data_IF_015028518365
#
_entry.id   IF_015028518365
#
_cell.length_a   1.000
_cell.length_b   1.000
_cell.length_c   1.000
_cell.angle_alpha   90.00
_cell.angle_beta   90.00
_cell.angle_gamma   90.00
#
_symmetry.space_group_name_H-M   'P 1'
#
loop_
_entity.id
_entity.type
_entity.pdbx_description
1 polymer ?
#
# COMPACT_ATOMS: atom_id res chain seq x y z
N UNK A 1 -6.45 11.20 22.89
CA UNK A 1 -5.65 11.09 23.52
C UNK A 1 -5.45 11.22 24.59
N UNK A 2 -4.84 10.50 25.84
CA UNK A 2 -4.84 10.82 27.73
C UNK A 2 -3.88 11.79 27.90
N UNK A 3 -4.99 11.81 29.56
CA UNK A 3 -3.79 13.46 29.98
C UNK A 3 -2.17 12.57 29.71
N UNK A 4 -2.28 11.92 30.25
CA UNK A 4 -0.81 11.55 30.94
C UNK A 4 0.12 11.45 29.56
N UNK A 5 -0.39 11.23 28.04
CA UNK A 5 0.52 11.17 27.15
C UNK A 5 0.45 12.69 26.90
N UNK A 6 -0.72 13.96 27.17
CA UNK A 6 -0.57 14.88 26.41
C UNK A 6 0.68 15.92 27.59
N UNK A 7 0.59 15.20 29.10
CA UNK A 7 1.80 15.06 29.75
C UNK A 7 3.16 15.15 29.58
N UNK A 8 3.47 13.94 28.95
CA UNK A 8 4.43 13.47 28.30
C UNK A 8 5.18 14.45 27.43
N UNK A 9 4.36 14.73 26.24
CA UNK A 9 4.59 15.23 25.09
C UNK A 9 5.10 16.52 25.92
N UNK A 10 4.20 17.72 26.59
CA UNK A 10 4.52 18.73 26.93
C UNK A 10 5.91 18.81 27.75
N UNK A 11 5.93 17.91 28.71
CA UNK A 11 7.33 17.66 29.60
C UNK A 11 8.60 17.65 28.52
N UNK A 12 8.17 17.18 27.96
CA UNK A 12 9.25 16.22 27.03
C UNK A 12 9.44 17.63 25.92
N UNK A 13 8.62 18.25 25.38
CA UNK A 13 9.08 19.54 24.63
C UNK A 13 9.95 20.80 25.87
N UNK A 14 9.21 20.79 26.36
CA UNK A 14 9.93 22.13 27.71
C UNK A 14 11.24 21.88 28.20
N UNK A 15 11.65 20.44 28.45
CA UNK A 15 12.50 19.47 29.03
C UNK A 15 13.91 19.57 27.80
N UNK A 16 13.02 19.60 26.12
CA UNK A 16 14.14 19.70 25.44
C UNK A 16 14.58 20.91 24.72
N UNK A 17 13.80 21.86 24.61
CA UNK A 17 13.91 23.00 24.54
C UNK A 17 14.50 23.94 25.36
N UNK A 18 15.23 23.38 26.46
CA UNK A 18 15.38 24.64 27.86
C UNK A 18 14.40 25.64 28.40
N UNK A 19 13.60 25.54 28.10
CA UNK A 19 11.99 26.68 28.97
C UNK A 19 12.32 26.18 30.43
N UNK A 20 13.34 27.26 31.24
CA UNK A 20 13.38 27.41 32.54
C UNK A 20 12.11 28.07 33.12
N UNK A 21 11.70 27.88 34.43
CA UNK A 21 11.06 28.55 34.98
C UNK A 21 11.72 29.38 36.16
N UNK A 22 11.70 30.53 35.41
CA UNK A 22 12.73 31.48 36.56
C UNK A 22 12.54 31.34 38.21
N UNK A 23 11.50 30.58 38.76
CA UNK A 23 11.47 30.64 40.09
C UNK A 23 12.31 29.32 40.88
N UNK A 24 12.06 28.16 39.75
CA UNK A 24 12.75 26.88 40.08
C UNK A 24 14.31 26.53 39.90
N UNK A 25 14.51 27.47 38.85
CA UNK A 25 15.30 27.08 37.58
C UNK A 25 15.35 25.56 37.28
N UNK A 26 15.11 25.48 36.39
CA UNK A 26 14.44 23.72 36.30
C UNK A 26 13.12 23.64 35.53
N UNK A 27 13.10 22.97 34.35
CA UNK A 27 12.34 22.34 33.16
C UNK A 27 10.71 22.74 34.07
N UNK A 28 9.81 23.40 33.49
CA UNK A 28 8.72 23.61 34.09
C UNK A 28 7.91 22.26 33.84
N UNK A 29 7.14 21.86 34.69
CA UNK A 29 7.03 20.10 34.72
C UNK A 29 4.93 20.39 34.84
N UNK A 30 4.77 19.61 33.52
CA UNK A 30 3.12 19.74 33.91
C UNK A 30 2.41 18.55 35.18
N UNK A 31 1.78 18.97 35.83
CA UNK A 31 1.04 17.94 36.65
C UNK A 31 -0.01 17.21 36.44
N UNK A 32 -0.21 16.00 36.45
CA UNK A 32 -0.81 14.51 36.21
C UNK A 32 -2.42 15.25 35.55
N UNK A 33 -3.01 16.18 36.05
CA UNK A 33 -3.95 16.59 35.84
C UNK A 33 -3.96 17.70 34.78
N UNK A 34 -2.91 18.08 34.36
CA UNK A 34 -2.58 19.19 33.36
C UNK A 34 -3.14 20.76 34.36
N UNK A 35 -3.78 20.85 35.64
CA UNK A 35 -3.80 22.17 36.41
C UNK A 35 -3.02 23.10 36.34
N UNK A 36 -1.64 22.63 35.74
CA UNK A 36 -1.02 23.99 36.01
C UNK A 36 -0.61 23.95 34.75
N UNK A 37 -1.51 23.77 33.92
CA UNK A 37 -1.17 24.12 31.92
C UNK A 37 -1.05 25.50 31.64
N UNK A 38 -1.83 26.35 32.10
CA UNK A 38 -1.94 27.87 31.87
C UNK A 38 -0.47 28.60 32.47
N UNK A 39 0.24 28.22 33.50
CA UNK A 39 1.29 29.16 34.06
C UNK A 39 2.54 28.17 33.32
N UNK A 40 2.27 26.76 32.64
CA UNK A 40 3.41 26.59 31.82
C UNK A 40 3.31 27.14 30.55
N UNK A 41 1.94 27.66 29.68
CA UNK A 41 1.30 28.18 28.96
C UNK A 41 2.24 29.42 28.76
N UNK A 42 2.24 30.34 29.94
CA UNK A 42 2.88 31.68 29.86
C UNK A 42 4.20 31.57 30.10
N UNK A 43 4.92 30.59 31.00
CA UNK A 43 6.36 30.32 30.24
C UNK A 43 6.84 30.13 28.77
N UNK A 44 6.31 28.85 28.55
CA UNK A 44 6.29 28.96 26.65
C UNK A 44 5.75 30.22 25.92
N UNK A 45 5.42 30.65 26.50
CA UNK A 45 4.81 32.12 25.37
C UNK A 45 6.07 33.49 25.90
N UNK A 46 6.28 33.63 26.92
CA UNK A 46 7.59 34.02 26.89
C UNK A 46 8.80 33.68 26.30
N UNK A 47 9.01 32.66 26.62
CA UNK A 47 10.49 32.33 25.70
C UNK A 47 10.29 32.05 24.77
N UNK A 48 8.94 31.46 23.79
CA UNK A 48 8.69 31.99 22.35
C UNK A 48 8.52 33.57 21.51
N UNK A 49 8.53 34.54 22.98
CA UNK A 49 7.99 35.59 22.40
C UNK A 49 9.32 36.31 22.29
N UNK A 50 10.65 35.88 22.99
CA UNK A 50 12.15 36.01 22.86
C UNK A 50 12.76 36.44 21.68
N UNK A 51 12.55 35.34 20.82
CA UNK A 51 12.75 35.25 19.43
C UNK A 51 12.35 34.57 18.72
N UNK A 52 12.28 34.44 17.21
CA UNK A 52 11.22 33.64 16.32
C UNK A 52 11.72 32.45 16.71
N UNK A 53 13.62 32.29 16.58
CA UNK A 53 14.49 31.10 16.78
C UNK A 53 13.81 30.21 17.62
N UNK A 54 13.76 30.69 18.87
CA UNK A 54 12.66 30.28 20.37
C UNK A 54 11.43 29.72 19.84
N UNK A 55 10.66 30.25 18.84
CA UNK A 55 9.13 29.57 18.52
C UNK A 55 9.83 28.94 17.65
N UNK A 56 10.19 28.60 17.04
CA UNK A 56 10.30 27.80 15.70
C UNK A 56 11.14 26.48 16.34
N UNK A 57 12.05 26.74 17.56
CA UNK A 57 12.18 25.11 18.35
C UNK A 57 11.74 24.57 18.93
N UNK A 58 10.68 25.27 19.62
CA UNK A 58 9.37 24.85 20.41
C UNK A 58 8.26 24.18 19.48
N UNK A 59 8.17 24.65 18.51
CA UNK A 59 7.16 24.23 17.65
C UNK A 59 7.81 22.58 16.82
N UNK A 60 9.30 22.81 16.19
CA UNK A 60 9.50 21.75 15.64
C UNK A 60 10.07 20.24 17.14
N UNK A 61 9.96 21.05 17.91
CA UNK A 61 10.50 19.92 19.13
C UNK A 61 9.14 19.25 19.48
N UNK A 62 8.22 19.95 19.59
CA UNK A 62 6.70 19.63 19.97
C UNK A 62 6.07 18.88 18.91
N UNK A 63 6.15 19.08 17.17
CA UNK A 63 5.86 18.16 16.23
C UNK A 63 6.46 17.06 16.61
N UNK A 64 8.09 17.05 16.76
CA UNK A 64 8.65 15.43 16.87
C UNK A 64 8.21 14.62 17.64
N UNK A 65 7.97 15.20 19.62
CA UNK A 65 6.94 14.35 20.03
C UNK A 65 5.94 13.86 19.98
N UNK A 66 4.99 14.91 19.23
CA UNK A 66 3.77 14.26 18.72
C UNK A 66 3.68 12.98 17.70
N UNK A 67 4.62 13.33 16.82
CA UNK A 67 5.27 12.36 15.54
C UNK A 67 5.60 10.81 16.12
N UNK A 68 6.07 11.15 17.49
CA UNK A 68 6.42 10.20 17.95
C UNK A 68 5.29 9.03 18.29
N UNK A 69 4.48 9.87 18.79
CA UNK A 69 2.97 8.93 19.28
C UNK A 69 2.67 8.77 17.77
N UNK A 70 2.03 9.48 16.77
CA UNK A 70 1.72 8.87 15.62
C UNK A 70 2.21 8.23 14.78
N UNK A 71 3.64 7.75 14.97
CA UNK A 71 4.33 6.57 14.38
C UNK A 71 3.88 5.38 15.38
N UNK A 72 3.89 5.42 16.69
CA UNK A 72 3.89 3.79 17.37
C UNK A 72 2.45 3.80 17.35
N UNK A 73 1.74 4.40 17.05
CA UNK A 73 0.16 3.95 17.27
C UNK A 73 -0.57 4.43 15.91
N UNK A 74 0.23 4.16 14.84
CA UNK A 74 -0.40 4.69 13.53
C UNK A 74 -1.23 3.30 13.55
N UNK A 75 -2.74 3.74 13.07
CA UNK A 75 -3.55 3.10 12.62
C UNK A 75 -4.00 3.37 11.17
N UNK A 76 -3.59 2.48 10.58
CA UNK A 76 -3.72 2.48 8.72
C UNK A 76 -5.35 2.03 8.16
N UNK A 77 -6.20 3.68 7.96
CA UNK A 77 -7.65 2.99 7.25
C UNK A 77 -7.39 3.69 6.30
N UNK A 78 -6.76 3.23 5.40
CA UNK A 78 -6.86 3.45 3.52
C UNK A 78 -8.23 2.53 2.80
N UNK A 79 -8.38 3.66 2.21
CA UNK A 79 -9.38 3.31 0.90
C UNK A 79 -9.12 2.29 -0.41
N UNK A 80 -7.94 2.48 -0.41
CA UNK A 80 -7.47 1.80 -1.56
C UNK A 80 -6.73 0.47 -0.92
N UNK A 81 -6.52 -0.42 -1.87
CA UNK A 81 -6.37 -2.10 -2.48
C UNK A 81 -5.09 -2.17 -1.53
N UNK A 82 -5.32 -3.09 -0.22
CA UNK A 82 -3.84 -3.47 0.55
C UNK A 82 -3.21 -4.16 -0.44
N UNK A 83 -2.19 -3.57 -0.99
CA UNK A 83 -1.06 -4.35 -1.67
C UNK A 83 0.09 -3.98 -0.77
N UNK A 84 0.48 -2.92 0.74
CA UNK A 84 1.39 -2.42 1.24
C UNK A 84 1.55 -3.68 2.04
N UNK A 85 3.25 -3.95 1.83
CA UNK A 85 3.27 -4.81 3.21
C UNK A 85 3.95 -3.63 4.15
N UNK A 86 3.81 -4.13 4.97
CA UNK A 86 4.39 -3.47 6.95
C UNK A 86 5.92 -3.63 6.14
N UNK A 87 6.63 -1.82 6.80
CA UNK A 87 7.75 -1.66 6.68
C UNK A 87 8.82 -3.01 7.60
N UNK A 88 9.28 -3.42 7.37
CA UNK A 88 10.95 -4.13 8.27
C UNK A 88 11.58 -3.18 8.91
N UNK A 89 11.71 -3.76 9.83
CA UNK A 89 12.05 -2.73 11.26
C UNK A 89 13.94 -2.59 10.31
N UNK A 90 14.59 -3.57 10.51
CA UNK A 90 16.02 -3.57 9.49
C UNK A 90 15.88 -3.87 8.33
N UNK A 91 16.79 -3.55 7.34
CA UNK A 91 17.47 -3.59 5.68
C UNK A 91 17.11 -2.09 5.42
N UNK A 92 18.12 -2.32 4.06
CA UNK A 92 17.37 -1.02 2.80
C UNK A 92 16.83 -1.95 1.70
N UNK A 93 17.03 -3.28 1.24
CA UNK A 93 16.69 -3.92 0.00
C UNK A 93 16.35 -4.65 0.58
N UNK A 94 15.07 -5.43 -0.09
CA UNK A 94 14.03 -6.30 -0.46
C UNK A 94 14.94 -6.95 -1.59
N UNK A 95 15.21 -8.20 -1.35
CA UNK A 95 15.34 -9.31 -2.50
C UNK A 95 14.71 -10.29 -2.92
N UNK A 96 13.94 -10.68 -4.43
CA UNK A 96 13.00 -11.43 -4.46
C UNK A 96 13.91 -12.73 -5.28
N UNK A 97 14.40 -13.46 -4.24
CA UNK A 97 14.72 -14.75 -4.95
C UNK A 97 13.78 -15.91 -6.21
N UNK A 98 14.08 -16.42 -7.06
CA UNK A 98 13.36 -17.49 -7.57
C UNK A 98 14.41 -18.54 -7.99
N UNK A 99 13.51 -20.06 -8.21
CA UNK A 99 14.47 -20.94 -8.52
C UNK A 99 13.78 -21.65 -10.03
N UNK A 100 14.26 -21.34 -11.08
CA UNK A 100 13.43 -22.16 -12.05
C UNK A 100 13.44 -23.39 -11.82
N UNK A 101 12.11 -23.81 -11.93
CA UNK A 101 11.87 -25.37 -12.08
C UNK A 101 13.17 -26.13 -13.09
N UNK A 102 13.70 -27.48 -12.94
CA UNK A 102 14.41 -28.09 -14.13
C UNK A 102 13.08 -28.18 -15.29
N UNK A 103 13.52 -28.55 -16.05
CA UNK A 103 12.57 -29.75 -17.04
C UNK A 103 12.76 -30.92 -16.62
N UNK A 104 11.52 -31.34 -16.99
CA UNK A 104 11.29 -32.57 -16.66
C UNK A 104 11.78 -33.52 -17.99
N UNK A 105 12.96 -34.46 -17.64
CA UNK A 105 13.53 -35.60 -18.82
C UNK A 105 12.99 -36.63 -18.76
N UNK A 106 12.52 -37.15 -19.60
CA UNK A 106 12.32 -38.64 -19.81
C UNK A 106 13.33 -39.82 -19.72
N UNK A 107 13.69 -40.28 -18.43
CA UNK A 107 14.42 -41.59 -18.33
C UNK A 107 14.05 -42.75 -18.76
N UNK A 108 14.82 -42.92 -19.72
CA UNK A 108 15.03 -44.25 -20.70
C UNK A 108 16.29 -45.08 -20.20
N UNK A 109 16.86 -44.79 -19.01
CA UNK A 109 17.52 -45.80 -18.80
C UNK A 109 17.10 -46.92 -18.17
N UNK A 110 15.90 -46.86 -18.14
CA UNK A 110 15.15 -48.32 -17.65
C UNK A 110 14.89 -49.73 -18.77
N UNK A 111 15.33 -48.98 -20.27
CA UNK A 111 15.10 -49.74 -21.40
C UNK A 111 16.42 -49.74 -21.95
N UNK A 112 17.28 -50.46 -21.65
CA UNK A 112 19.03 -50.56 -22.01
C UNK A 112 18.88 -50.81 -23.53
N UNK A 113 17.89 -51.87 -23.98
CA UNK A 113 17.55 -52.23 -25.37
C UNK A 113 17.43 -51.43 -25.86
N UNK A 114 16.03 -50.46 -25.87
CA UNK A 114 15.39 -49.42 -27.26
C UNK A 114 16.66 -47.99 -26.56
N UNK A 115 17.68 -48.04 -26.21
CA UNK A 115 18.28 -46.93 -26.29
C UNK A 115 19.29 -45.91 -27.70
N UNK A 116 18.77 -45.29 -28.07
CA UNK A 116 19.28 -44.96 -29.40
C UNK A 116 20.37 -45.19 -29.77
N UNK A 117 20.96 -46.23 -29.74
CA UNK A 117 22.39 -46.38 -30.49
C UNK A 117 23.23 -45.56 -31.71
N UNK A 118 22.29 -45.16 -32.45
CA UNK A 118 22.18 -44.21 -33.56
C UNK A 118 22.50 -42.63 -33.28
N UNK A 119 23.06 -42.19 -33.93
CA UNK A 119 23.71 -40.60 -34.05
C UNK A 119 24.50 -40.06 -32.72
N UNK A 120 25.53 -40.87 -32.23
CA UNK A 120 26.40 -40.47 -31.07
C UNK A 120 25.50 -39.87 -29.64
N UNK A 121 24.17 -39.96 -29.59
CA UNK A 121 24.19 -40.18 -28.20
C UNK A 121 24.93 -40.42 -27.14
N UNK A 122 25.09 -40.01 -26.38
CA UNK A 122 26.20 -40.61 -25.57
C UNK A 122 25.26 -41.42 -24.14
N UNK A 123 25.28 -42.48 -24.01
CA UNK A 123 24.86 -42.75 -22.43
C UNK A 123 24.97 -41.63 -21.60
N UNK A 124 23.51 -41.55 -20.69
CA UNK A 124 23.36 -40.58 -19.47
C UNK A 124 24.30 -40.73 -18.69
N UNK A 125 25.03 -39.55 -18.51
CA UNK A 125 26.12 -39.29 -17.51
C UNK A 125 25.69 -39.54 -15.86
N UNK A 126 25.37 -40.83 -15.35
CA UNK A 126 24.91 -40.51 -14.09
C UNK A 126 25.70 -39.89 -12.86
N UNK A 127 26.46 -38.95 -13.07
CA UNK A 127 27.49 -37.95 -12.56
C UNK A 127 26.86 -36.58 -13.38
N UNK A 128 25.98 -36.30 -14.28
CA UNK A 128 25.72 -34.82 -14.56
C UNK A 128 24.87 -34.46 -13.56
N UNK A 129 25.12 -33.14 -13.50
CA UNK A 129 24.62 -32.56 -12.77
C UNK A 129 23.48 -31.30 -12.93
N UNK A 130 22.11 -31.26 -12.79
CA UNK A 130 21.59 -30.62 -13.50
C UNK A 130 21.20 -29.53 -12.38
N UNK A 131 22.02 -28.48 -12.52
CA UNK A 131 21.98 -26.90 -11.59
C UNK A 131 20.56 -26.39 -11.84
N UNK A 132 19.97 -26.40 -10.83
CA UNK A 132 18.41 -25.18 -11.04
C UNK A 132 19.42 -23.72 -10.73
N UNK A 133 18.72 -23.21 -11.81
CA UNK A 133 18.96 -21.51 -12.25
C UNK A 133 18.29 -20.87 -11.29
N UNK A 134 18.90 -19.97 -10.69
CA UNK A 134 18.06 -18.50 -9.86
C UNK A 134 18.20 -17.53 -10.45
N UNK A 135 17.13 -16.39 -10.53
CA UNK A 135 17.11 -15.05 -10.54
C UNK A 135 16.34 -14.31 -9.13
N UNK A 136 17.32 -13.18 -9.26
CA UNK A 136 16.95 -12.77 -8.00
C UNK A 136 16.99 -11.62 -8.60
N UNK A 137 15.71 -10.01 -8.06
CA UNK A 137 15.38 -9.24 -8.25
C UNK A 137 15.42 -8.33 -7.06
N UNK A 138 16.15 -7.63 -7.23
CA UNK A 138 16.75 -6.39 -5.89
C UNK A 138 15.77 -4.91 -6.08
N UNK A 139 14.88 -4.43 -4.62
CA UNK A 139 14.42 -3.33 -4.96
C UNK A 139 14.89 -3.08 -3.66
N UNK A 140 15.37 -1.57 -3.91
CA UNK A 140 16.37 -0.69 -2.85
C UNK A 140 15.95 0.83 -3.15
N UNK A 141 14.91 1.34 -4.20
CA UNK A 141 14.59 2.28 -4.17
C UNK A 141 13.64 3.13 -2.89
N UNK A 142 14.13 3.58 -1.96
CA UNK A 142 13.30 4.61 -0.99
C UNK A 142 12.94 5.91 -1.51
N UNK A 143 11.72 6.16 -1.59
CA UNK A 143 10.60 7.76 -1.57
C UNK A 143 10.95 8.10 -0.04
N UNK A 144 11.46 9.38 0.23
CA UNK A 144 11.13 9.95 1.68
C UNK A 144 10.24 10.76 1.60
N UNK A 145 9.36 11.33 2.21
CA UNK A 145 8.36 12.30 2.72
C UNK A 145 8.84 13.38 3.67
N UNK A 146 8.48 14.69 3.68
CA UNK A 146 7.59 15.12 4.64
C UNK A 146 6.80 15.89 4.60
N UNK A 147 6.14 16.29 6.06
CA UNK A 147 4.70 16.79 6.16
C UNK A 147 5.07 17.90 6.95
N UNK A 148 5.01 19.59 6.47
CA UNK A 148 5.21 20.52 6.60
C UNK A 148 3.76 21.15 7.50
N UNK A 149 4.03 21.47 8.65
CA UNK A 149 3.23 21.62 9.39
C UNK A 149 3.64 23.02 9.93
N UNK A 150 2.38 24.30 9.57
CA UNK A 150 2.79 25.54 10.13
C UNK A 150 2.01 26.08 11.17
N UNK A 151 2.36 26.37 11.95
CA UNK A 151 1.41 26.16 13.35
C UNK A 151 1.36 28.33 13.24
N UNK A 152 0.63 29.26 14.19
CA UNK A 152 0.54 30.12 14.26
C UNK A 152 0.65 30.84 15.71
N UNK A 153 1.47 31.91 16.11
CA UNK A 153 1.32 32.45 17.47
C UNK A 153 0.09 32.02 18.41
N UNK A 154 -1.02 32.82 17.77
CA UNK A 154 -2.45 32.79 18.16
C UNK A 154 -2.92 31.48 18.33
N UNK A 155 -2.93 30.48 17.25
CA UNK A 155 -3.14 28.65 17.71
C UNK A 155 -2.32 28.66 18.97
N UNK A 156 -1.72 28.84 19.44
CA UNK A 156 -0.33 28.29 20.45
C UNK A 156 -0.85 28.73 21.85
N UNK A 157 -1.12 30.42 21.59
CA UNK A 157 -1.68 30.98 23.18
C UNK A 157 -2.83 30.52 22.97
N UNK A 158 -4.15 30.06 22.49
CA UNK A 158 -5.41 29.43 22.30
C UNK A 158 -5.05 28.35 23.17
N UNK A 159 -4.26 27.08 22.37
CA UNK A 159 -3.95 26.01 23.13
C UNK A 159 -4.11 26.01 24.46
N UNK A 160 -3.49 26.93 24.80
CA UNK A 160 -2.44 26.72 26.91
C UNK A 160 -4.06 26.98 27.73
N UNK A 161 -4.85 27.99 27.04
CA UNK A 161 -6.10 28.55 27.72
C UNK A 161 -6.24 27.33 28.99
N UNK A 162 -6.10 26.30 28.65
CA UNK A 162 -6.86 25.26 29.52
C UNK A 162 -6.44 23.72 29.50
N UNK A 163 -6.33 22.45 29.78
CA UNK A 163 -5.80 21.21 29.38
C UNK A 163 -6.67 20.98 28.33
N UNK A 164 -7.79 21.03 28.52
CA UNK A 164 -9.12 20.04 27.34
C UNK A 164 -8.66 20.99 25.82
N UNK A 165 -8.36 22.54 25.82
CA UNK A 165 -7.96 23.02 24.62
C UNK A 165 -6.82 22.62 24.33
N UNK A 166 -5.59 22.73 25.25
CA UNK A 166 -4.61 22.03 24.99
C UNK A 166 -4.56 20.59 23.95
N UNK A 167 -5.09 20.08 24.78
CA UNK A 167 -5.90 18.51 24.67
C UNK A 167 -6.44 18.22 22.93
N UNK A 168 -7.15 19.34 22.17
CA UNK A 168 -7.70 19.64 21.37
C UNK A 168 -6.91 19.96 20.17
N UNK A 169 -5.60 20.59 20.72
CA UNK A 169 -4.51 21.51 19.65
C UNK A 169 -4.20 20.42 19.39
N UNK A 170 -3.48 19.62 20.22
CA UNK A 170 -2.49 18.39 19.81
C UNK A 170 -3.58 17.68 19.07
N UNK A 171 -4.41 17.10 19.43
CA UNK A 171 -5.44 15.86 18.79
C UNK A 171 -5.76 16.57 17.19
N UNK A 172 -5.62 18.06 16.91
CA UNK A 172 -5.29 18.24 15.43
C UNK A 172 -4.61 18.10 15.03
N UNK A 173 -2.73 18.51 15.65
CA UNK A 173 -2.16 18.46 14.93
C UNK A 173 -1.79 16.58 14.47
N UNK A 174 -2.51 15.92 15.52
CA UNK A 174 -2.02 14.49 15.42
C UNK A 174 -2.86 14.07 14.33
N UNK A 175 -4.83 14.23 14.20
CA UNK A 175 -5.00 14.19 12.82
C UNK A 175 -4.81 14.68 11.54
N UNK A 176 -4.22 15.67 11.28
CA UNK A 176 -3.78 16.26 10.59
C UNK A 176 -2.86 15.60 9.50
N UNK A 177 -1.62 15.40 10.68
CA UNK A 177 -0.50 14.13 10.36
C UNK A 177 -0.89 12.96 9.70
N UNK A 178 -2.20 11.84 10.50
CA UNK A 178 -2.48 10.52 9.86
C UNK A 178 -3.27 10.78 8.79
N UNK A 179 -4.46 12.18 8.62
CA UNK A 179 -4.94 12.20 7.28
C UNK A 179 -4.06 12.33 5.88
N UNK A 180 -3.18 12.95 6.56
CA UNK A 180 -2.05 13.55 5.43
C UNK A 180 -1.22 11.76 5.17
N UNK A 181 -0.87 11.33 5.96
CA UNK A 181 -0.07 9.71 5.56
C UNK A 181 -1.05 9.13 5.31
N UNK A 182 -2.14 9.11 4.94
CA UNK A 182 -2.99 8.06 4.56
C UNK A 182 -3.25 8.36 2.92
N UNK A 183 -3.45 9.56 2.59
CA UNK A 183 -3.32 10.03 1.85
C UNK A 183 -2.22 9.92 0.75
N UNK A 184 -0.88 10.11 1.33
CA UNK A 184 0.27 9.72 0.67
C UNK A 184 0.37 8.57 0.57
N UNK A 185 0.14 7.51 1.15
CA UNK A 185 0.28 5.78 0.97
C UNK A 185 -0.98 5.70 -0.02
N UNK A 186 -2.42 6.27 0.06
CA UNK A 186 -3.62 6.20 -0.98
C UNK A 186 -2.61 6.07 -2.15
N UNK A 187 -1.84 7.67 -2.67
CA UNK A 187 -1.38 7.98 -3.40
C UNK A 187 -0.26 7.11 -4.48
N UNK A 188 0.36 6.61 -3.28
CA UNK A 188 1.53 5.72 -4.01
C UNK A 188 1.13 4.24 -4.20
N UNK A 189 -0.52 3.80 -3.74
CA UNK A 189 -0.50 2.77 -4.30
C UNK A 189 -1.00 2.64 -5.38
N UNK A 190 -1.78 3.98 -5.77
CA UNK A 190 -2.65 4.26 -6.99
C UNK A 190 -1.11 4.75 -8.07
N UNK A 191 -0.29 5.13 -7.72
CA UNK A 191 0.62 5.38 -8.90
C UNK A 191 1.51 4.08 -9.27
N UNK A 192 1.34 2.97 -8.10
CA UNK A 192 1.87 1.46 -8.14
C UNK A 192 1.18 0.76 -9.15
N UNK A 193 -0.56 0.75 -8.91
CA UNK A 193 -1.28 0.27 -9.65
C UNK A 193 -1.11 0.82 -11.21
N UNK A 194 -0.68 2.46 -11.64
CA UNK A 194 -0.94 2.94 -12.99
C UNK A 194 0.56 2.63 -13.52
N UNK A 195 1.38 2.42 -12.97
CA UNK A 195 2.72 1.96 -13.39
C UNK A 195 2.74 0.83 -13.88
N UNK A 196 1.87 -0.46 -13.00
CA UNK A 196 1.96 -1.51 -13.65
C UNK A 196 1.06 -2.15 -14.60
N UNK A 197 -0.32 -1.01 -14.80
CA UNK A 197 -0.88 -1.14 -16.25
C UNK A 197 -0.18 -0.56 -17.18
N UNK A 198 0.41 0.66 -17.01
CA UNK A 198 1.29 2.00 -18.14
C UNK A 198 2.52 0.04 -18.59
N UNK A 199 3.41 -0.24 -17.92
CA UNK A 199 4.00 -1.09 -18.12
C UNK A 199 3.90 -2.48 -19.02
N UNK A 200 2.76 -2.63 -18.74
CA UNK A 200 1.92 -3.79 -19.12
C UNK A 200 1.47 -3.51 -20.51
N UNK A 201 0.69 -2.64 -20.42
CA UNK A 201 0.00 -1.84 -21.70
C UNK A 201 1.46 -2.11 -23.12
N UNK A 202 2.59 -0.91 -22.46
CA UNK A 202 3.37 -0.63 -23.51
C UNK A 202 4.86 -1.85 -23.60
N UNK A 203 4.77 -3.02 -22.61
CA UNK A 203 6.36 -3.67 -22.87
C UNK A 203 5.13 -5.57 -22.51
N UNK A 204 3.94 -5.43 -22.32
CA UNK A 204 3.58 -7.07 -22.55
C UNK A 204 2.25 -6.88 -22.70
N UNK A 205 1.82 -6.67 -24.24
CA UNK A 205 0.94 -6.26 -24.84
C UNK A 205 0.48 -7.85 -24.55
N UNK A 206 0.66 -8.90 -24.91
CA UNK A 206 0.40 -9.91 -24.82
C UNK A 206 -0.47 -10.37 -23.47
N UNK A 207 -0.10 -10.05 -22.56
CA UNK A 207 -0.98 -10.20 -21.26
C UNK A 207 -2.25 -9.33 -20.95
N UNK A 208 -2.41 -8.56 -22.05
CA UNK A 208 -3.93 -7.54 -22.23
C UNK A 208 -4.80 -8.04 -22.79
N UNK A 209 -5.98 -7.86 -22.37
CA UNK A 209 -7.37 -8.83 -22.92
C UNK A 209 -8.15 -7.47 -22.60
N UNK A 210 -8.29 -7.16 -23.95
CA UNK A 210 -9.87 -5.93 -24.60
C UNK A 210 -10.79 -6.69 -24.31
N UNK A 211 -11.48 -6.99 -23.32
CA UNK A 211 -12.88 -7.52 -23.16
C UNK A 211 -14.19 -7.18 -24.31
N UNK A 212 -14.02 -5.91 -24.96
CA UNK A 212 -15.48 -5.09 -25.67
C UNK A 212 -14.92 -6.01 -26.97
N UNK A 213 -13.59 -5.75 -27.59
CA UNK A 213 -12.99 -6.74 -28.44
C UNK A 213 -13.23 -8.12 -28.29
N UNK A 214 -13.07 -8.23 -28.13
CA UNK A 214 -13.25 -10.27 -27.68
C UNK A 214 -14.28 -10.43 -27.65
N UNK A 215 -15.70 -9.63 -27.01
CA UNK A 215 -17.19 -9.83 -26.77
C UNK A 215 -17.80 -9.49 -28.45
N UNK A 216 -17.44 -8.57 -28.82
CA UNK A 216 -17.62 -8.15 -30.08
C UNK A 216 -17.18 -9.18 -31.69
N UNK A 217 -16.08 -9.67 -31.13
CA UNK A 217 -15.82 -10.99 -32.18
C UNK A 217 -16.41 -11.88 -31.87
N UNK A 218 -16.84 -12.33 -30.34
CA UNK A 218 -17.17 -13.80 -30.23
C UNK A 218 -18.98 -13.62 -30.90
N UNK A 219 -19.56 -12.63 -30.39
CA UNK A 219 -21.31 -12.23 -30.97
C UNK A 219 -21.13 -11.75 -32.23
N UNK A 220 -20.28 -10.99 -32.61
CA UNK A 220 -20.35 -10.42 -33.95
C UNK A 220 -21.26 -9.18 -33.80
N UNK A 221 -20.99 -8.61 -32.66
CA UNK A 221 -21.69 -7.57 -32.38
C UNK A 221 -20.91 -6.43 -32.68
N UNK A 222 -21.70 -5.07 -32.81
CA UNK A 222 -21.04 -3.85 -32.97
C UNK A 222 -21.04 -2.66 -31.59
N UNK A 223 -20.59 -3.27 -30.62
CA UNK A 223 -21.15 -2.35 -29.24
C UNK A 223 -19.69 -1.37 -28.95
N UNK A 224 -20.32 -0.14 -28.81
CA UNK A 224 -18.91 0.99 -28.82
C UNK A 224 -18.46 0.65 -26.81
N UNK A 225 -17.56 1.08 -26.44
CA UNK A 225 -17.22 1.30 -25.41
C UNK A 225 -18.15 2.76 -24.46
N UNK A 226 -18.85 3.30 -25.05
CA UNK A 226 -19.87 4.32 -24.45
C UNK A 226 -21.27 3.62 -23.82
N UNK A 227 -21.26 2.31 -24.72
CA UNK A 227 -22.72 1.48 -24.37
C UNK A 227 -22.71 0.45 -24.04
N UNK A 228 -20.94 0.04 -23.35
CA UNK A 228 -20.63 -1.39 -22.99
C UNK A 228 -20.48 -1.49 -21.58
N UNK A 229 -21.09 -0.48 -20.89
CA UNK A 229 -21.14 -0.84 -19.24
C UNK A 229 -22.63 -0.38 -19.20
N UNK A 230 -23.50 -0.38 -19.75
CA UNK A 230 -25.23 -0.82 -19.71
C UNK A 230 -25.75 -1.95 -20.88
N UNK A 231 -24.65 -2.39 -21.15
CA UNK A 231 -25.24 -3.51 -22.01
C UNK A 231 -24.92 -5.02 -20.99
N UNK A 232 -26.14 -5.99 -21.03
CA UNK A 232 -25.90 -6.77 -19.49
C UNK A 232 -25.26 -8.18 -20.23
N UNK A 233 -25.99 -8.49 -21.58
CA UNK A 233 -24.44 -9.42 -22.11
C UNK A 233 -22.90 -9.33 -22.21
N UNK A 234 -22.78 -7.98 -22.49
CA UNK A 234 -21.18 -7.95 -22.41
C UNK A 234 -21.08 -7.98 -20.55
N UNK A 235 -21.50 -7.72 -19.50
CA UNK A 235 -21.28 -7.33 -18.51
C UNK A 235 -20.96 -9.00 -17.78
N UNK A 236 -22.30 -9.82 -18.40
CA UNK A 236 -21.66 -11.42 -18.55
C UNK A 236 -20.97 -12.29 -18.70
N UNK A 237 -20.51 -11.49 -19.98
CA UNK A 237 -19.01 -12.23 -20.62
C UNK A 237 -18.21 -11.76 -20.17
N UNK A 238 -17.87 -10.26 -19.88
CA UNK A 238 -16.74 -10.12 -18.73
C UNK A 238 -17.03 -10.62 -17.79
N UNK A 239 -17.55 -11.02 -17.30
CA UNK A 239 -17.40 -11.31 -15.56
C UNK A 239 -17.02 -12.96 -15.83
N UNK A 240 -17.47 -13.29 -16.90
CA UNK A 240 -17.20 -14.90 -17.36
C UNK A 240 -15.61 -14.67 -17.20
N UNK A 241 -15.20 -14.06 -18.16
CA UNK A 241 -13.88 -13.74 -18.61
C UNK A 241 -13.28 -13.70 -17.63
N UNK A 242 -12.94 -12.67 -17.13
CA UNK A 242 -12.58 -12.56 -15.52
C UNK A 242 -12.30 -12.97 -14.53
N UNK A 243 -13.43 -14.30 -14.53
CA UNK A 243 -13.54 -15.43 -13.65
C UNK A 243 -12.64 -16.87 -14.02
N UNK A 244 -12.88 -16.59 -15.73
CA UNK A 244 -11.87 -17.54 -15.94
C UNK A 244 -10.22 -17.14 -15.93
N UNK A 245 -9.97 -16.01 -16.05
CA UNK A 245 -8.16 -15.48 -15.86
C UNK A 245 -7.98 -15.85 -14.55
N UNK A 246 -9.04 -15.05 -13.33
CA UNK A 246 -8.62 -15.54 -12.02
C UNK A 246 -8.15 -16.88 -12.29
N UNK A 247 -8.67 -18.11 -12.98
CA UNK A 247 -8.58 -19.26 -12.46
C UNK A 247 -7.25 -19.72 -13.36
N UNK A 248 -7.02 -19.69 -14.18
CA UNK A 248 -5.69 -19.63 -15.33
C UNK A 248 -4.43 -18.84 -14.43
N UNK A 249 -4.74 -17.95 -13.83
CA UNK A 249 -3.80 -17.38 -13.29
C UNK A 249 -3.24 -18.16 -11.53
N UNK A 250 -4.12 -19.02 -11.01
CA UNK A 250 -4.18 -19.77 -9.98
C UNK A 250 -3.36 -21.18 -10.43
N UNK A 251 -2.99 -21.41 -11.79
CA UNK A 251 -2.66 -22.52 -12.26
C UNK A 251 -0.94 -21.93 -12.73
N UNK A 252 -0.48 -23.34 -12.55
CA UNK A 252 0.74 -23.13 -12.88
C UNK A 252 1.00 -23.00 -14.11
N UNK A 253 1.55 -21.97 -14.59
CA UNK A 253 1.65 -21.77 -16.26
C UNK A 253 3.15 -20.20 -16.42
N UNK A 254 3.66 -20.68 -17.46
CA UNK A 254 4.76 -19.32 -17.82
C UNK A 254 3.75 -18.18 -18.70
N UNK A 255 2.76 -18.61 -18.67
CA UNK A 255 2.03 -17.75 -19.65
C UNK A 255 1.22 -16.19 -19.37
N UNK A 256 0.64 -16.40 -18.03
CA UNK A 256 0.21 -15.49 -16.92
C UNK A 256 1.46 -14.33 -16.47
N UNK A 257 2.57 -13.76 -16.80
CA UNK A 257 3.64 -13.10 -15.73
C UNK A 257 4.73 -12.85 -17.15
N UNK A 258 5.03 -11.58 -16.31
CA UNK A 258 5.55 -10.89 -17.48
C UNK A 258 7.42 -11.72 -17.55
N UNK A 259 7.84 -12.31 -16.78
CA UNK A 259 8.83 -13.19 -16.83
C UNK A 259 9.29 -13.91 -17.65
N UNK A 260 7.70 -14.89 -18.10
CA UNK A 260 7.78 -15.91 -19.02
C UNK A 260 8.57 -17.07 -18.44
N UNK A 261 8.25 -17.47 -17.26
CA UNK A 261 8.69 -18.40 -16.17
C UNK A 261 7.59 -19.07 -15.55
N UNK A 262 7.89 -20.66 -15.40
CA UNK A 262 6.46 -21.60 -14.79
C UNK A 262 6.64 -20.39 -13.20
N UNK A 263 4.78 -20.27 -13.25
CA UNK A 263 4.59 -19.78 -11.33
C UNK A 263 3.38 -19.60 -11.39
N UNK A 264 2.65 -19.54 -10.07
CA UNK A 264 1.26 -19.45 -9.84
C UNK A 264 1.17 -18.57 -8.91
N UNK A 265 -0.24 -18.00 -8.89
CA UNK A 265 -1.05 -17.12 -7.74
C UNK A 265 -1.76 -17.99 -7.20
N UNK A 266 -1.57 -18.38 -5.87
CA UNK A 266 -2.91 -19.18 -4.89
C UNK A 266 -4.01 -18.28 -4.88
N UNK A 267 -5.42 -18.46 -4.82
CA UNK A 267 -6.40 -17.96 -4.86
C UNK A 267 -6.84 -17.20 -3.65
N UNK A 268 -6.01 -16.97 -2.49
CA UNK A 268 -6.48 -16.38 -1.41
C UNK A 268 -5.06 -14.93 -1.25
N UNK A 269 -3.87 -15.55 -2.41
CA UNK A 269 -3.50 -14.42 -2.46
C UNK A 269 -3.27 -13.43 -3.63
N UNK A 270 -4.34 -13.82 -4.14
CA UNK A 270 -4.64 -13.33 -5.72
C UNK A 270 -5.15 -11.30 -5.68
N UNK A 271 -4.58 -10.91 -5.63
CA UNK A 271 -5.28 -9.52 -5.72
C UNK A 271 -6.14 -9.07 -6.49
N UNK A 272 -7.21 -8.80 -7.18
CA UNK A 272 -7.92 -8.47 -7.86
C UNK A 272 -8.70 -7.02 -7.62
N UNK A 273 -8.22 -5.73 -8.68
CA UNK A 273 -8.39 -4.19 -8.66
C UNK A 273 -9.09 -4.56 -9.97
N UNK A 274 -10.52 -3.70 -9.30
CA UNK A 274 -11.68 -3.15 -10.29
C UNK A 274 -12.15 -1.99 -10.73
N UNK A 275 -11.91 -1.25 -11.51
CA UNK A 275 -12.61 0.25 -11.81
C UNK A 275 -13.61 0.70 -11.08
N UNK A 276 -13.95 1.46 -10.27
CA UNK A 276 -15.26 2.04 -9.76
C UNK A 276 -16.62 1.90 -10.78
N UNK A 277 -16.36 2.04 -11.36
CA UNK A 277 -17.25 2.34 -12.77
C UNK A 277 -17.98 1.27 -13.09
N UNK A 278 -16.80 0.22 -13.69
CA UNK A 278 -17.17 -1.60 -14.13
C UNK A 278 -18.28 -2.23 -13.13
N UNK A 279 -17.18 -1.81 -11.83
CA UNK A 279 -17.57 -2.00 -10.19
C UNK A 279 -19.17 -1.97 -10.45
N UNK A 280 -19.70 -1.06 -10.16
CA UNK A 280 -21.02 -0.54 -9.97
C UNK A 280 -22.17 -0.65 -11.26
N UNK A 281 -21.15 -0.81 -12.80
CA UNK A 281 -21.80 -1.49 -13.58
C UNK A 281 -22.54 -2.60 -13.45
N UNK A 282 -21.45 -3.20 -13.28
CA UNK A 282 -21.80 -4.81 -12.76
C UNK A 282 -23.08 -5.03 -11.39
N UNK A 283 -22.16 -4.51 -10.37
CA UNK A 283 -23.83 -4.24 -9.41
C UNK A 283 -25.34 -3.69 -9.89
N UNK A 284 -25.11 -2.68 -10.67
CA UNK A 284 -26.67 -2.09 -11.09
C UNK A 284 -27.24 -2.54 -11.87
N UNK A 285 -26.66 -3.43 -13.30
CA UNK A 285 -27.03 -4.08 -14.59
C UNK A 285 -27.01 -5.49 -14.64
N UNK A 286 -25.88 -5.81 -14.29
CA UNK A 286 -25.78 -7.47 -13.64
C UNK A 286 -26.40 -8.51 -12.32
N UNK A 287 -26.25 -7.74 -11.34
CA UNK A 287 -26.44 -8.56 -10.21
C UNK A 287 -27.92 -8.40 -9.77
N UNK A 288 -28.43 -6.89 -9.88
CA UNK A 288 -30.06 -6.48 -9.80
C UNK A 288 -30.94 -7.60 -10.57
N UNK A 289 -30.26 -8.06 -11.77
CA UNK A 289 -31.32 -8.62 -12.44
C UNK A 289 -31.33 -9.88 -12.28
N UNK A 290 -30.40 -10.39 -11.70
CA UNK A 290 -29.87 -12.11 -11.95
C UNK A 290 -30.68 -12.58 -10.29
N UNK A 291 -31.32 -13.79 -10.67
CA UNK A 291 -32.37 -14.53 -9.70
C UNK A 291 -31.25 -15.42 -8.69
N UNK A 292 -29.76 -16.00 -9.14
CA UNK A 292 -29.09 -16.60 -8.35
C UNK A 292 -27.61 -15.74 -8.65
N UNK A 293 -27.71 -14.53 -7.87
CA UNK A 293 -26.39 -13.60 -7.60
C UNK A 293 -25.00 -13.80 -7.56
N UNK A 294 -25.11 -15.11 -6.58
CA UNK A 294 -23.94 -15.87 -6.38
C UNK A 294 -23.27 -16.45 -7.34
N UNK A 295 -23.67 -16.99 -8.49
CA UNK A 295 -23.16 -17.71 -9.85
C UNK A 295 -22.44 -16.84 -10.45
N UNK A 296 -23.06 -15.79 -10.37
CA UNK A 296 -22.53 -14.49 -11.39
C UNK A 296 -21.58 -13.13 -10.78
N UNK A 297 -22.00 -13.28 -9.45
CA UNK A 297 -20.98 -12.30 -8.72
C UNK A 297 -19.16 -12.64 -8.80
N UNK A 298 -18.97 -11.85 -8.90
CA UNK A 298 -17.20 -11.33 -9.15
C UNK A 298 -16.99 -10.69 -7.57
N UNK A 299 -16.62 -11.95 -7.13
CA UNK A 299 -16.07 -12.11 -5.68
C UNK A 299 -14.37 -11.53 -5.36
N UNK A 300 -14.22 -11.05 -3.97
CA UNK A 300 -12.78 -10.61 -4.07
C UNK A 300 -12.04 -9.60 -4.17
N UNK A 301 -12.70 -8.51 -4.77
CA UNK A 301 -12.00 -7.24 -5.30
C UNK A 301 -12.38 -6.49 -4.62
N UNK A 302 -11.24 -5.21 -4.98
CA UNK A 302 -11.18 -3.96 -4.54
C UNK A 302 -11.65 -3.13 -5.26
N UNK A 303 -12.34 -1.89 -5.32
CA UNK A 303 -12.37 -0.97 -5.65
C UNK A 303 -11.36 0.05 -6.53
N UNK A 304 -11.13 0.56 -7.16
CA UNK A 304 -10.48 2.48 -7.78
C UNK A 304 -11.46 3.07 -8.35
N UNK A 305 -11.17 4.40 -7.88
CA UNK A 305 -11.67 5.21 -8.46
C UNK A 305 -11.39 5.75 -10.04
N UNK A 306 -9.83 5.52 -10.22
CA UNK A 306 -9.78 6.05 -11.22
C UNK A 306 -8.79 5.24 -11.50
N UNK A 307 -7.58 4.97 -12.96
CA UNK A 307 -6.38 4.63 -12.99
C UNK A 307 -5.94 5.50 -14.25
#
# INVERSE_FOLDING_TARGET
>A
MRITQLKDILDGTTQTTGIIDQTTGAAPVANEDLSNIVDIGKMVLDYTGESNENYDSFMRTLIDQVGKIVIVNRTYTSQAPNILKDSWEYGSIMQKVRVNLPDVEENATWDLFNYPKTGGAAYPDPFELSKPSAQAKFYNSKNTYEIPITLTDYQLREAFQSASQFGSFIAAIENRIRVKQTLCNDGLIMATIDNLIGETLSGHGGKVVNLLTAYNTATGSTLTAATALTDKEFLRFASATIAKYKKYVAQASAKYNAGNYITFTPADKLKFVANTEFAKALDAYLYSDTFNEEFVKLDGYSEVPFW
#
